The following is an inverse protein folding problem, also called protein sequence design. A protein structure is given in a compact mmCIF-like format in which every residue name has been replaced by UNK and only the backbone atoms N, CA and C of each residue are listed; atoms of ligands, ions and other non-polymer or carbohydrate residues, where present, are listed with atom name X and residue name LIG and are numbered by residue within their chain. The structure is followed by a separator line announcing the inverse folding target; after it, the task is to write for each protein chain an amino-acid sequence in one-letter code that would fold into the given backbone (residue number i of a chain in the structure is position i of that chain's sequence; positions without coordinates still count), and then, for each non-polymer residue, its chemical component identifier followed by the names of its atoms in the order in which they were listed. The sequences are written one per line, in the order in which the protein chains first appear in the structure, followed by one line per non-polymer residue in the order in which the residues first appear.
data_IF_422506000949
#
_entry.id   IF_422506000949
#
_cell.length_a   1.000
_cell.length_b   1.000
_cell.length_c   1.000
_cell.angle_alpha   90.00
_cell.angle_beta   90.00
_cell.angle_gamma   90.00
#
_symmetry.space_group_name_H-M   'P 1'
#
loop_
_entity.id
_entity.type
_entity.pdbx_description
1 polymer ?
#
# COMPACT_ATOMS: atom_id res chain seq x y z
N UNK A 1 -11.79 -44.29 0.15
CA UNK A 1 -10.89 -43.53 -1.27
C UNK A 1 -10.56 -41.93 -1.06
N UNK A 2 -9.86 -41.15 -0.66
CA UNK A 2 -9.56 -40.32 -0.52
C UNK A 2 -9.62 -39.06 -1.71
N UNK A 3 -10.63 -37.73 -1.90
CA UNK A 3 -10.58 -36.98 -2.54
C UNK A 3 -10.69 -35.36 -2.72
N UNK A 4 -9.54 -35.51 -1.61
CA UNK A 4 -9.12 -33.99 -1.51
C UNK A 4 -8.78 -32.88 -2.44
N UNK A 5 -10.04 -31.81 -3.23
CA UNK A 5 -9.63 -31.42 -3.62
C UNK A 5 -9.57 -29.88 -4.20
N UNK A 6 -9.41 -28.78 -2.92
CA UNK A 6 -9.85 -27.73 -2.67
C UNK A 6 -9.00 -26.72 -3.16
N UNK A 7 -8.75 -27.15 -4.62
CA UNK A 7 -7.86 -25.86 -5.78
C UNK A 7 -8.41 -24.76 -5.00
N UNK A 8 -7.64 -23.64 -3.86
CA UNK A 8 -7.72 -22.64 -3.44
C UNK A 8 -6.79 -21.90 -4.45
N UNK A 9 -7.64 -21.43 -5.80
CA UNK A 9 -6.86 -20.79 -6.47
C UNK A 9 -6.37 -19.27 -5.87
N UNK A 10 -4.76 -19.32 -5.70
CA UNK A 10 -4.37 -17.92 -4.86
C UNK A 10 -4.05 -17.11 -6.14
N UNK A 11 -4.65 -16.52 -6.15
CA UNK A 11 -4.87 -15.25 -7.26
C UNK A 11 -3.53 -14.69 -6.68
N UNK A 12 -1.99 -14.41 -7.28
CA UNK A 12 -1.05 -13.90 -7.23
C UNK A 12 -1.02 -12.50 -7.24
N UNK A 13 -1.88 -12.23 -6.03
CA UNK A 13 -1.98 -10.52 -6.08
C UNK A 13 -0.47 -9.81 -6.22
N UNK A 14 -0.26 -9.35 -7.10
CA UNK A 14 0.81 -8.75 -7.67
C UNK A 14 0.84 -7.43 -6.08
N UNK A 15 2.10 -7.91 -5.21
CA UNK A 15 1.77 -6.57 -4.27
C UNK A 15 2.50 -5.55 -5.55
N UNK A 16 1.89 -4.22 -4.64
CA UNK A 16 2.25 -3.18 -5.50
C UNK A 16 2.88 -2.28 -4.91
N UNK A 17 3.81 -1.10 -5.19
CA UNK A 17 3.94 -0.29 -4.26
C UNK A 17 3.55 1.21 -4.35
N UNK A 18 3.32 1.71 -2.86
CA UNK A 18 2.66 3.53 -3.02
C UNK A 18 3.45 3.95 -2.08
N UNK A 19 2.97 5.71 -2.74
CA UNK A 19 3.67 6.44 -2.00
C UNK A 19 2.43 7.94 -1.61
N UNK A 20 2.18 7.79 -0.25
CA UNK A 20 1.63 8.61 0.10
C UNK A 20 2.05 9.83 0.88
N UNK A 21 1.41 11.41 0.28
CA UNK A 21 1.91 12.49 1.23
C UNK A 21 0.95 12.80 2.52
N UNK A 22 1.49 12.36 3.82
CA UNK A 22 0.97 12.59 4.59
C UNK A 22 0.31 14.17 5.09
N UNK A 23 -1.14 14.18 5.14
CA UNK A 23 -1.80 15.68 5.27
C UNK A 23 -1.44 16.17 6.67
N UNK A 24 -1.50 17.09 6.64
CA UNK A 24 -0.92 18.23 8.08
C UNK A 24 -1.89 18.11 8.85
N UNK A 25 -1.71 17.84 10.30
CA UNK A 25 -2.20 17.82 11.36
C UNK A 25 -2.41 15.79 11.60
N UNK A 26 -1.93 14.75 10.87
CA UNK A 26 -1.56 13.57 10.95
C UNK A 26 -0.10 13.36 11.28
N UNK A 27 0.35 12.38 12.51
CA UNK A 27 1.69 11.85 12.46
C UNK A 27 1.89 10.94 12.10
N UNK A 28 3.34 10.79 11.59
CA UNK A 28 3.49 9.54 11.20
C UNK A 28 2.96 8.07 12.01
N UNK A 29 2.87 8.19 13.16
CA UNK A 29 2.68 7.00 14.02
C UNK A 29 0.89 6.50 14.00
N UNK A 30 0.51 7.48 14.11
CA UNK A 30 -0.85 7.70 13.38
C UNK A 30 -1.39 6.94 12.07
N UNK A 31 -0.31 7.13 11.39
CA UNK A 31 -0.88 7.22 9.98
C UNK A 31 -0.13 5.39 9.44
N UNK A 32 0.81 4.89 10.17
CA UNK A 32 1.39 3.35 10.26
C UNK A 32 0.41 2.39 10.75
N UNK A 33 0.09 3.13 12.01
CA UNK A 33 -1.61 2.41 13.20
C UNK A 33 -2.67 2.21 12.17
N UNK A 34 -2.45 3.66 11.09
CA UNK A 34 -4.27 2.86 10.45
C UNK A 34 -3.76 1.83 8.96
N UNK A 35 -2.48 2.46 8.08
CA UNK A 35 -2.12 1.03 7.48
C UNK A 35 -1.90 0.15 7.88
N UNK A 36 -1.73 -0.43 9.17
CA UNK A 36 -1.03 -1.67 9.89
C UNK A 36 -2.66 -2.22 9.93
N UNK A 37 -3.59 -1.35 10.62
CA UNK A 37 -4.92 -2.05 10.45
C UNK A 37 -5.92 -2.15 9.15
N UNK A 38 -5.39 -1.95 8.09
CA UNK A 38 -5.64 -2.25 6.89
C UNK A 38 -5.01 -3.27 6.13
N UNK A 39 -4.13 -3.75 7.32
CA UNK A 39 -3.38 -4.88 6.23
C UNK A 39 -2.38 -4.82 5.63
N UNK A 40 -2.41 -2.76 5.44
CA UNK A 40 -1.18 -2.24 4.68
C UNK A 40 0.24 -2.31 5.41
N UNK A 41 1.44 -2.76 4.84
CA UNK A 41 2.76 -2.37 5.36
C UNK A 41 3.43 -1.51 4.96
N UNK A 42 3.58 -0.80 5.88
CA UNK A 42 4.70 0.44 5.62
C UNK A 42 6.21 0.06 5.35
N UNK A 43 6.66 0.35 4.20
CA UNK A 43 8.09 -0.16 3.78
C UNK A 43 8.91 1.29 4.18
N UNK A 44 8.93 2.47 4.06
CA UNK A 44 9.64 3.19 4.71
C UNK A 44 9.14 4.98 4.84
N UNK A 45 9.73 5.55 5.46
CA UNK A 45 8.82 6.95 5.97
C UNK A 45 9.77 7.89 5.57
N UNK A 46 10.02 8.96 4.89
CA UNK A 46 10.41 9.95 4.13
C UNK A 46 9.92 11.60 5.12
N UNK A 47 10.70 11.53 6.74
CA UNK A 47 10.11 12.58 7.19
C UNK A 47 10.23 14.11 6.93
N UNK A 48 11.58 14.46 5.90
CA UNK A 48 11.56 15.84 5.45
C UNK A 48 10.70 16.36 4.26
N UNK A 49 9.73 15.04 3.91
CA UNK A 49 8.60 15.52 3.14
C UNK A 49 7.56 15.06 3.34
N UNK A 50 7.39 14.41 4.42
CA UNK A 50 6.00 13.79 4.96
C UNK A 50 5.59 12.53 4.23
N UNK A 51 6.53 12.26 3.39
CA UNK A 51 6.04 10.76 2.21
C UNK A 51 6.81 9.68 3.10
N UNK A 52 5.33 8.28 2.77
CA UNK A 52 5.27 7.25 2.99
C UNK A 52 5.47 6.14 2.27
N UNK A 53 6.13 5.34 1.97
CA UNK A 53 6.33 4.48 0.82
C UNK A 53 5.54 3.33 1.83
N UNK A 54 4.66 2.37 1.35
CA UNK A 54 4.14 1.16 1.41
C UNK A 54 3.60 -0.03 0.44
N UNK A 55 3.37 -1.03 1.32
CA UNK A 55 3.22 -2.11 -0.11
C UNK A 55 2.03 -2.77 -0.08
N UNK A 56 1.21 -3.00 -0.78
CA UNK A 56 0.12 -3.87 -0.65
C UNK A 56 -0.57 -4.52 -1.79
N UNK A 57 -0.91 -5.38 -1.81
CA UNK A 57 -2.01 -6.18 -2.34
C UNK A 57 -2.93 -5.72 -3.04
N UNK A 58 -3.31 -4.81 -2.85
CA UNK A 58 -4.95 -4.22 -2.70
C UNK A 58 -4.79 -2.82 -3.56
N UNK A 59 -5.72 -2.86 -4.66
CA UNK A 59 -5.98 -1.52 -5.77
C UNK A 59 -6.11 -0.49 -4.81
N UNK A 60 -5.12 -0.29 -4.79
CA UNK A 60 -5.84 1.50 -3.59
C UNK A 60 -6.77 2.67 -4.50
N UNK A 61 -6.93 2.36 -5.79
CA UNK A 61 -8.38 3.25 -6.20
C UNK A 61 -9.50 3.08 -5.52
N UNK A 62 -9.84 1.82 -4.76
CA UNK A 62 -11.05 1.25 -3.76
C UNK A 62 -10.69 2.10 -2.17
N UNK A 63 -9.57 2.65 -2.38
CA UNK A 63 -9.04 3.42 -0.51
C UNK A 63 -9.30 4.56 -0.74
N UNK A 64 -10.30 5.30 0.07
CA UNK A 64 -9.82 6.65 0.10
C UNK A 64 -9.63 6.90 1.49
N UNK A 65 -8.05 7.53 1.39
CA UNK A 65 -7.67 7.63 2.99
C UNK A 65 -7.61 9.01 3.23
N UNK A 66 -8.27 9.63 4.46
CA UNK A 66 -8.46 10.51 5.21
C UNK A 66 -6.98 11.16 5.69
N UNK A 67 -6.05 10.57 5.73
CA UNK A 67 -4.42 11.21 6.12
C UNK A 67 -3.67 11.62 5.03
N UNK A 68 -3.85 10.95 3.74
CA UNK A 68 -3.11 11.27 2.39
C UNK A 68 -3.62 12.33 1.84
N UNK A 69 -2.86 13.65 1.65
CA UNK A 69 -3.21 14.72 0.55
C UNK A 69 -2.93 13.66 -0.77
N UNK A 70 -2.41 13.35 -1.16
CA UNK A 70 -2.28 12.02 -2.73
C UNK A 70 -1.72 11.16 -2.38
N UNK A 71 -2.08 9.98 -2.92
CA UNK A 71 -1.24 9.09 -3.21
C UNK A 71 -1.21 8.21 -4.57
N UNK A 72 -0.20 7.98 -4.66
CA UNK A 72 0.83 7.70 -6.58
C UNK A 72 0.82 6.04 -5.86
N UNK A 73 0.30 5.52 -7.07
CA UNK A 73 1.28 4.10 -7.38
C UNK A 73 2.89 4.44 -7.62
N UNK A 74 3.68 3.42 -7.43
CA UNK A 74 5.34 3.43 -7.75
C UNK A 74 4.99 2.52 -9.21
N UNK A 75 4.57 3.37 -10.48
CA UNK A 75 4.84 3.18 -11.56
C UNK A 75 6.08 3.10 -11.93
N UNK A 76 6.83 1.58 -12.67
CA UNK A 76 7.89 1.32 -13.25
C UNK A 76 8.35 1.87 -14.55
N UNK A 77 7.75 3.00 -14.62
CA UNK A 77 7.77 4.20 -16.19
C UNK A 77 9.09 4.87 -16.24
N UNK A 78 10.60 3.73 -15.92
CA UNK A 78 12.22 4.05 -16.80
C UNK A 78 11.63 2.94 -17.55
N UNK A 79 10.95 3.01 -18.69
CA UNK A 79 11.31 2.35 -19.91
C UNK A 79 11.87 3.28 -20.85
N UNK A 80 13.43 3.30 -20.58
CA UNK A 80 14.01 4.63 -21.52
C UNK A 80 14.15 3.58 -22.85
N UNK A 81 13.34 3.65 -23.82
CA UNK A 81 13.58 3.27 -25.67
C UNK A 81 14.29 3.62 -26.29
#
# INVERSE_FOLDING_TARGET
MSGRGWYRLFVKSKMKTYFGVIQNGWSFKEVETKLTRLGIRVDTYYPKLKIVKFVTDRIISQIDFDFFITVEEEKDDFAIQ
#
